data_IF_025721029969
#
_entry.id   IF_025721029969
#
_cell.length_a   1.000
_cell.length_b   1.000
_cell.length_c   1.000
_cell.angle_alpha   90.00
_cell.angle_beta   90.00
_cell.angle_gamma   90.00
#
_symmetry.space_group_name_H-M   'P 1'
#
loop_
_entity.id
_entity.type
_entity.pdbx_description
1 polymer ?
#
# COMPACT_ATOMS: atom_id res chain seq x y z
N UNK A 1 19.46 -15.84 -9.44
CA UNK A 1 19.36 -16.15 -8.17
C UNK A 1 18.82 -17.42 -7.94
N UNK A 2 19.86 -18.35 -6.83
CA UNK A 2 19.45 -19.66 -6.69
C UNK A 2 18.20 -19.62 -5.73
N UNK A 3 17.01 -21.05 -5.94
CA UNK A 3 16.68 -21.24 -4.90
C UNK A 3 16.79 -21.57 -3.98
N UNK A 4 17.06 -21.74 -2.49
CA UNK A 4 17.77 -22.67 -1.33
C UNK A 4 19.32 -22.36 -1.18
N UNK A 5 20.06 -21.07 -1.62
CA UNK A 5 21.50 -21.18 -1.07
C UNK A 5 21.67 -19.70 -0.22
N UNK A 6 22.73 -20.13 0.58
CA UNK A 6 22.92 -18.86 1.07
C UNK A 6 23.24 -17.43 0.83
N UNK A 7 22.53 -16.49 -0.63
CA UNK A 7 22.80 -15.90 -1.41
C UNK A 7 21.70 -14.80 -0.71
N UNK A 8 22.49 -13.55 -0.11
CA UNK A 8 21.92 -12.43 0.63
C UNK A 8 21.79 -11.90 -0.12
N UNK A 9 20.28 -11.52 -0.45
CA UNK A 9 19.87 -10.37 -1.09
C UNK A 9 19.38 -9.08 -0.32
N UNK A 10 20.00 -7.94 -0.32
CA UNK A 10 20.13 -7.06 0.93
C UNK A 10 18.58 -6.20 0.21
N UNK A 11 17.79 -6.35 0.88
CA UNK A 11 16.31 -5.92 1.26
C UNK A 11 16.07 -4.22 0.26
N UNK A 12 17.24 -3.53 0.62
CA UNK A 12 17.43 -2.40 -0.10
C UNK A 12 17.21 -2.19 -1.80
N UNK A 13 18.49 -3.42 -1.98
CA UNK A 13 17.97 -3.49 -3.42
C UNK A 13 16.71 -4.27 -3.83
N UNK A 14 16.32 -4.75 -3.12
CA UNK A 14 14.69 -5.78 -3.51
C UNK A 14 13.58 -4.77 -3.89
N UNK A 15 13.60 -3.46 -2.56
CA UNK A 15 13.09 -2.43 -3.00
C UNK A 15 13.36 -1.58 -4.26
N UNK A 16 14.66 -1.31 -4.54
CA UNK A 16 14.49 -0.59 -5.94
C UNK A 16 14.25 -1.17 -6.89
N UNK A 17 14.16 -2.80 -7.08
CA UNK A 17 14.22 -3.51 -8.32
C UNK A 17 12.82 -3.96 -8.74
N UNK A 18 11.88 -3.59 -6.91
CA UNK A 18 10.51 -3.44 -7.02
C UNK A 18 10.22 -2.44 -7.71
N UNK A 19 10.60 -1.27 -7.18
CA UNK A 19 9.83 -0.11 -8.13
C UNK A 19 10.51 0.38 -9.43
N UNK A 20 11.47 -0.52 -9.78
CA UNK A 20 12.30 0.06 -11.15
C UNK A 20 10.96 -0.87 -12.19
N UNK A 21 10.47 -1.83 -11.31
CA UNK A 21 9.65 -2.80 -11.87
C UNK A 21 8.18 -2.25 -12.18
N UNK A 22 7.83 -1.48 -11.49
CA UNK A 22 6.72 -0.75 -11.02
C UNK A 22 5.58 -2.04 -10.68
N UNK A 23 6.06 -2.78 -9.78
CA UNK A 23 5.30 -3.83 -9.12
C UNK A 23 5.40 -3.71 -7.56
N UNK A 24 4.57 -4.39 -7.09
CA UNK A 24 4.89 -4.59 -5.48
C UNK A 24 5.16 -6.06 -4.68
N UNK A 25 5.41 -6.66 -5.82
CA UNK A 25 5.53 -8.31 -5.69
C UNK A 25 6.63 -8.37 -3.90
N UNK A 26 7.75 -8.02 -3.59
CA UNK A 26 8.33 -7.98 -2.33
C UNK A 26 6.98 -7.63 -1.22
N UNK A 27 6.65 -6.23 -1.55
CA UNK A 27 5.53 -5.99 -0.52
C UNK A 27 4.40 -6.88 -0.26
N UNK A 28 4.20 -7.63 -1.21
CA UNK A 28 2.90 -8.53 -1.35
C UNK A 28 3.59 -9.72 -0.21
N UNK A 29 4.38 -9.71 -0.76
CA UNK A 29 4.77 -10.94 0.25
C UNK A 29 5.59 -11.33 1.54
N UNK A 30 6.14 -10.24 1.64
CA UNK A 30 6.13 -10.05 3.77
C UNK A 30 5.20 -9.84 4.25
N UNK A 31 4.35 -9.05 3.02
CA UNK A 31 3.04 -8.53 4.24
C UNK A 31 2.25 -10.10 4.24
N UNK A 32 1.73 -10.78 3.62
CA UNK A 32 1.26 -12.40 3.49
C UNK A 32 2.10 -13.50 4.14
N UNK A 33 3.61 -12.80 4.81
CA UNK A 33 4.35 -13.84 5.07
C UNK A 33 4.10 -13.48 6.92
N UNK A 34 3.68 -12.22 7.18
CA UNK A 34 4.02 -11.81 8.35
C UNK A 34 2.31 -11.51 8.88
N UNK A 35 1.53 -12.80 7.80
CA UNK A 35 -0.13 -12.44 8.07
C UNK A 35 -1.06 -10.93 8.29
N UNK A 36 -0.44 -10.03 7.35
CA UNK A 36 -0.91 -8.82 6.68
C UNK A 36 -1.48 -8.89 5.09
N UNK A 37 -1.75 -7.71 5.18
CA UNK A 37 -2.24 -7.41 3.62
C UNK A 37 -1.15 -6.07 3.43
N UNK A 38 -1.02 -6.27 2.26
CA UNK A 38 -0.37 -4.67 1.58
C UNK A 38 -1.23 -3.97 0.64
N UNK A 39 -1.29 -3.00 0.77
CA UNK A 39 -2.51 -1.70 0.01
C UNK A 39 -1.21 -0.75 -0.22
N UNK A 40 -1.19 -1.00 -2.02
CA UNK A 40 -0.60 0.36 -2.26
C UNK A 40 -1.13 1.31 -2.38
N UNK A 41 -0.26 2.51 -1.82
CA UNK A 41 -1.18 3.54 -2.02
C UNK A 41 -1.17 4.21 -3.28
N UNK A 42 -2.29 4.75 -3.90
CA UNK A 42 -2.39 5.53 -5.68
C UNK A 42 -1.66 6.78 -5.00
N UNK A 43 -0.55 6.75 -6.70
CA UNK A 43 0.09 7.81 -6.68
C UNK A 43 -0.78 8.99 -7.54
N UNK A 44 -0.78 10.15 -6.80
CA UNK A 44 -1.65 11.63 -7.43
C UNK A 44 -1.60 11.98 -8.06
N UNK A 45 -1.19 12.34 -9.06
CA UNK A 45 -1.17 12.72 -10.36
C UNK A 45 -2.25 12.30 -11.38
N UNK A 46 -3.26 12.70 -11.16
CA UNK A 46 -4.60 12.73 -12.00
C UNK A 46 -5.64 11.50 -11.88
N UNK A 47 -5.82 11.77 -10.30
CA UNK A 47 -6.98 10.76 -10.05
C UNK A 47 -8.79 11.41 -10.14
N UNK A 48 -9.53 11.02 -11.28
CA UNK A 48 -10.51 11.40 -11.63
C UNK A 48 -11.28 10.68 -10.86
N UNK A 49 -12.94 11.33 -10.19
CA UNK A 49 -13.70 10.89 -9.59
C UNK A 49 -14.05 9.43 -10.21
N UNK A 50 -14.02 9.09 -11.73
CA UNK A 50 -14.36 7.88 -12.32
C UNK A 50 -13.45 7.16 -12.18
N UNK A 51 -12.44 7.03 -11.67
CA UNK A 51 -11.09 6.04 -11.33
C UNK A 51 -11.38 5.40 -10.05
N UNK A 52 -12.17 6.35 -9.28
CA UNK A 52 -12.16 6.11 -7.84
C UNK A 52 -13.74 4.95 -7.84
N UNK A 53 -14.72 5.29 -8.66
CA UNK A 53 -15.69 4.56 -9.08
C UNK A 53 -15.54 2.93 -9.83
N UNK A 54 -14.44 3.29 -10.96
CA UNK A 54 -14.00 2.04 -11.67
C UNK A 54 -12.94 0.73 -10.80
N UNK A 55 -12.69 1.91 -9.70
CA UNK A 55 -11.55 0.91 -8.78
C UNK A 55 -12.49 0.08 -8.02
N UNK A 56 -13.87 0.53 -7.65
CA UNK A 56 -14.86 0.31 -6.62
C UNK A 56 -15.44 -1.33 -7.54
N UNK A 57 -15.75 -1.12 -8.64
CA UNK A 57 -16.13 -2.17 -9.44
C UNK A 57 -15.07 -3.18 -9.72
N UNK A 58 -13.61 -3.18 -9.88
CA UNK A 58 -12.91 -3.80 -10.29
C UNK A 58 -13.03 -4.61 -8.88
N UNK A 59 -13.09 -3.90 -7.51
CA UNK A 59 -13.10 -4.83 -6.44
C UNK A 59 -14.39 -5.84 -6.30
N UNK A 60 -15.57 -5.11 -6.58
CA UNK A 60 -16.84 -5.98 -6.92
C UNK A 60 -16.35 -7.23 -7.64
N UNK A 61 -15.90 -7.05 -8.55
CA UNK A 61 -15.89 -7.80 -9.76
C UNK A 61 -14.49 -8.52 -8.74
N UNK A 62 -13.60 -8.84 -8.47
CA UNK A 62 -12.75 -10.05 -7.58
C UNK A 62 -13.34 -10.48 -6.58
N UNK A 63 -14.53 -9.86 -5.89
CA UNK A 63 -15.08 -10.23 -4.71
C UNK A 63 -16.21 -11.49 -5.40
N UNK A 64 -16.44 -11.21 -6.52
CA UNK A 64 -17.88 -12.15 -7.12
C UNK A 64 -16.99 -13.01 -8.03
N UNK A 65 -15.30 -12.94 -8.20
CA UNK A 65 -14.28 -14.23 -9.04
C UNK A 65 -14.31 -14.99 -7.47
N UNK A 66 -14.11 -14.47 -6.23
CA UNK A 66 -13.74 -14.97 -5.07
C UNK A 66 -15.11 -16.04 -5.08
N UNK A 67 -16.39 -15.45 -4.96
CA UNK A 67 -16.95 -16.22 -4.38
C UNK A 67 -17.69 -17.49 -5.10
N UNK A 68 -17.34 -17.32 -6.73
CA UNK A 68 -17.87 -18.23 -7.60
C UNK A 68 -16.30 -19.54 -7.02
N UNK A 69 -15.35 -18.99 -6.61
CA UNK A 69 -14.17 -20.38 -6.32
C UNK A 69 -14.34 -20.68 -5.82
N UNK A 70 -14.82 -20.38 -4.25
CA UNK A 70 -15.50 -20.89 -3.02
C UNK A 70 -16.61 -21.92 -3.62
N UNK A 71 -17.89 -21.25 -4.71
CA UNK A 71 -18.64 -22.07 -4.62
C UNK A 71 -17.91 -23.67 -5.26
N UNK A 72 -16.93 -23.73 -6.54
CA UNK A 72 -16.49 -24.74 -7.16
C UNK A 72 -15.78 -25.73 -5.59
N UNK A 73 -14.71 -25.03 -5.25
CA UNK A 73 -14.48 -25.97 -3.92
C UNK A 73 -15.21 -26.06 -3.00
N UNK A 74 -16.26 -26.03 -2.61
CA UNK A 74 -17.13 -26.53 -2.05
C UNK A 74 -18.21 -27.36 -2.37
N UNK A 75 -18.18 -27.86 -3.68
CA UNK A 75 -18.95 -28.61 -4.50
C UNK A 75 -19.13 -30.14 -4.25
N UNK A 76 -17.69 -30.55 -3.89
CA UNK A 76 -17.69 -32.28 -3.24
C UNK A 76 -17.32 -32.19 -1.81
N UNK A 77 -17.84 -31.23 -1.19
CA UNK A 77 -17.85 -31.22 0.52
C UNK A 77 -16.08 -31.00 1.04
N UNK A 78 -15.12 -30.67 0.52
CA UNK A 78 -13.40 -31.09 0.64
C UNK A 78 -12.84 -29.77 -0.17
N UNK A 79 -12.75 -29.08 0.68
CA UNK A 79 -11.52 -28.00 0.24
C UNK A 79 -10.09 -28.61 0.08
N UNK A 80 -9.86 -29.15 -0.87
CA UNK A 80 -8.21 -29.61 -0.83
C UNK A 80 -6.99 -28.48 -0.90
N UNK A 81 -5.86 -28.63 -0.77
CA UNK A 81 -4.65 -28.00 -0.29
C UNK A 81 -4.75 -27.06 -1.63
N UNK A 82 -4.55 -27.57 -2.64
CA UNK A 82 -4.72 -26.52 -3.63
C UNK A 82 -5.26 -25.42 -3.90
N UNK A 83 -7.07 -25.51 -4.31
CA UNK A 83 -7.51 -25.14 -3.67
C UNK A 83 -7.61 -23.84 -2.70
N UNK A 84 -7.41 -24.45 -1.51
CA UNK A 84 -7.66 -23.23 -0.74
C UNK A 84 -6.25 -21.98 -0.87
N UNK A 85 -5.17 -22.83 -1.25
CA UNK A 85 -4.07 -21.78 -1.97
C UNK A 85 -4.50 -20.50 -3.37
N UNK A 86 -5.63 -21.26 -3.94
CA UNK A 86 -6.44 -20.17 -4.48
C UNK A 86 -7.10 -19.25 -4.39
N UNK A 87 -8.49 -19.73 -3.46
CA UNK A 87 -8.83 -19.45 -2.50
C UNK A 87 -8.25 -18.17 -1.41
N UNK A 88 -7.43 -18.43 -1.06
CA UNK A 88 -6.65 -17.31 -0.09
C UNK A 88 -5.95 -16.18 -0.88
N UNK A 89 -5.51 -16.39 -1.47
CA UNK A 89 -5.15 -15.39 -3.31
C UNK A 89 -5.46 -14.79 -3.46
N UNK A 90 -7.15 -15.19 -3.87
CA UNK A 90 -8.44 -14.68 -4.60
C UNK A 90 -8.91 -13.87 -3.56
N UNK A 91 -9.07 -14.09 -1.99
CA UNK A 91 -9.47 -13.22 -1.03
C UNK A 91 -8.27 -12.44 -0.65
N UNK A 92 -7.42 -12.19 -0.97
CA UNK A 92 -6.40 -11.41 -0.70
C UNK A 92 -6.37 -10.30 -1.32
N UNK A 93 -6.67 -10.61 -3.06
CA UNK A 93 -6.71 -10.05 -4.27
C UNK A 93 -7.79 -8.77 -3.48
N UNK A 94 -9.67 -9.66 -3.14
CA UNK A 94 -10.45 -9.04 -3.02
C UNK A 94 -9.90 -7.74 -1.81
N UNK A 95 -9.58 -8.11 -0.84
CA UNK A 95 -9.22 -7.36 0.38
C UNK A 95 -8.61 -6.13 -0.35
N UNK A 96 -7.21 -6.54 -0.79
CA UNK A 96 -6.22 -5.76 -1.02
C UNK A 96 -6.98 -4.15 -1.64
N UNK A 97 -7.46 -4.80 -2.95
CA UNK A 97 -8.41 -3.59 -3.91
C UNK A 97 -9.68 -2.80 -3.20
N UNK A 98 -10.17 -3.23 -2.17
CA UNK A 98 -11.33 -3.15 -1.69
C UNK A 98 -10.37 -1.69 -0.30
N UNK A 99 -8.97 -2.26 0.20
CA UNK A 99 -8.58 -1.27 0.86
C UNK A 99 -7.77 -0.28 0.23
N UNK A 100 -7.71 -0.18 -1.14
CA UNK A 100 -7.21 0.67 -2.24
C UNK A 100 -8.26 1.55 -2.25
N UNK A 101 -9.56 1.07 -3.06
CA UNK A 101 -10.39 1.88 -3.37
C UNK A 101 -10.58 2.89 -1.48
N UNK A 102 -10.71 2.54 -0.57
CA UNK A 102 -11.01 3.18 0.90
C UNK A 102 -10.05 3.92 0.72
N UNK A 103 -8.97 3.74 0.77
CA UNK A 103 -7.79 4.57 1.31
C UNK A 103 -7.86 5.59 -0.01
N UNK A 104 -8.11 5.79 -1.30
CA UNK A 104 -8.47 6.75 -2.21
C UNK A 104 -9.44 7.43 -1.77
N UNK A 105 -10.63 7.16 -1.17
CA UNK A 105 -11.56 8.16 -0.87
C UNK A 105 -11.51 8.68 0.08
N UNK A 106 -10.85 8.16 1.16
CA UNK A 106 -10.40 8.94 2.03
C UNK A 106 -9.02 10.18 2.21
N UNK A 107 -8.19 10.07 1.10
CA UNK A 107 -7.13 10.73 0.97
C UNK A 107 -8.03 11.72 -0.12
N UNK A 108 -8.95 11.47 -0.53
CA UNK A 108 -9.38 12.47 -1.82
C UNK A 108 -10.70 13.50 -0.87
N UNK A 109 -11.46 12.50 -0.03
CA UNK A 109 -12.76 13.37 0.45
C UNK A 109 -12.59 13.33 2.14
N UNK A 110 -11.36 13.21 2.78
CA UNK A 110 -11.13 13.80 4.00
C UNK A 110 -10.40 15.09 4.42
N UNK A 111 -10.76 15.88 5.13
CA UNK A 111 -10.36 17.35 4.96
C UNK A 111 -9.07 16.82 5.50
N UNK A 112 -7.80 17.89 4.55
CA UNK A 112 -6.76 18.00 4.55
C UNK A 112 -6.84 18.06 6.50
N UNK A 113 -5.96 17.18 7.28
CA UNK A 113 -5.40 17.67 8.91
C UNK A 113 -5.26 18.96 9.26
N UNK A 114 -5.81 19.54 9.93
CA UNK A 114 -5.15 21.16 10.30
C UNK A 114 -4.02 20.73 10.71
N UNK A 115 -2.76 21.32 9.45
CA UNK A 115 -1.43 21.52 10.17
C UNK A 115 -1.43 22.48 10.99
N UNK A 116 -0.98 21.61 12.66
CA UNK A 116 -0.62 22.58 13.86
C UNK A 116 1.43 22.65 12.82
N UNK A 117 1.48 22.96 11.79
CA UNK A 117 2.51 23.64 11.48
C UNK A 117 2.71 24.70 11.28
N UNK A 118 1.25 25.72 12.10
CA UNK A 118 1.81 27.16 12.28
C UNK A 118 2.38 27.63 14.02
N UNK A 119 2.36 26.81 14.92
CA UNK A 119 2.95 27.24 16.11
C UNK A 119 4.29 26.82 16.19
N UNK A 120 4.82 26.07 15.66
CA UNK A 120 6.72 25.93 15.49
C UNK A 120 7.02 27.08 14.97
N UNK A 121 6.59 28.55 14.59
CA UNK A 121 6.88 29.79 14.43
C UNK A 121 6.69 30.83 15.79
N UNK A 122 7.47 30.62 17.03
CA UNK A 122 7.53 31.49 18.09
C UNK A 122 7.58 32.75 17.80
N UNK A 123 6.71 33.81 18.17
CA UNK A 123 7.08 35.29 17.79
C UNK A 123 7.41 35.22 19.17
N UNK A 124 8.71 35.92 18.62
CA UNK A 124 10.06 36.72 19.47
C UNK A 124 11.00 36.39 20.15
N UNK A 125 11.94 36.11 19.88
CA UNK A 125 13.36 36.24 20.26
C UNK A 125 14.57 36.85 19.22
N UNK A 126 13.76 38.42 19.44
CA UNK A 126 15.04 38.89 18.42
C UNK A 126 16.19 39.01 19.70
N UNK A 127 17.09 37.87 19.21
CA UNK A 127 18.27 38.05 19.91
C UNK A 127 19.21 39.50 19.32
N UNK A 128 19.68 39.95 19.87
CA UNK A 128 20.00 41.65 19.78
C UNK A 128 21.43 40.59 20.81
N UNK A 129 22.67 41.23 20.32
CA UNK A 129 23.91 41.46 20.54
C UNK A 129 24.78 40.33 20.37
N UNK A 130 25.91 40.25 19.52
CA UNK A 130 27.22 41.04 19.16
C UNK A 130 27.65 41.47 18.28
N UNK A 131 28.44 42.80 18.28
CA UNK A 131 28.85 43.36 17.68
C UNK A 131 30.52 42.61 17.81
N UNK A 132 31.09 42.03 16.83
CA UNK A 132 32.11 41.94 16.53
C UNK A 132 32.70 42.64 15.38
N UNK A 133 33.09 43.60 15.37
CA UNK A 133 33.90 44.80 14.33
C UNK A 133 35.36 44.10 14.30
N UNK A 134 35.27 43.34 12.95
CA UNK A 134 36.89 42.68 12.54
C UNK A 134 37.61 44.30 11.71
N UNK A 135 38.77 43.84 12.13
CA UNK A 135 39.49 45.47 12.03
C UNK A 135 39.70 46.10 10.41
N UNK A 136 39.65 47.34 10.60
CA UNK A 136 40.27 47.83 9.52
C UNK A 136 40.61 49.09 9.52
#
# INVERSE_FOLDING_TARGET
>A
LRTGGDQIFPIGWALVLQRAGGTYHLAHSVARASGGIFVPLADMEEVDNADINQRLLEAIEQITSYSQQIRVAIEDGVIEPHEKVVIDEELYQAIAKLQQHSTLVYRIFCAPEKGDARECAAPGAVASNFMEKTNA
#
